data_IF_100677232184
#
_entry.id   IF_100677232184
#
_cell.length_a   1.000
_cell.length_b   1.000
_cell.length_c   1.000
_cell.angle_alpha   90.00
_cell.angle_beta   90.00
_cell.angle_gamma   90.00
#
_symmetry.space_group_name_H-M   'P 1'
#
loop_
_entity.id
_entity.type
_entity.pdbx_description
1 polymer ?
#
# COMPACT_ATOMS: atom_id res chain seq x y z
N UNK A 1 -16.20 -4.84 34.62
CA UNK A 1 -15.71 -4.03 33.38
C UNK A 1 -14.31 -5.01 33.58
N UNK A 2 -13.61 -5.39 34.40
CA UNK A 2 -12.43 -5.87 34.26
C UNK A 2 -12.52 -7.34 33.68
N UNK A 3 -13.78 -8.57 34.33
CA UNK A 3 -14.16 -9.45 34.05
C UNK A 3 -14.29 -9.93 32.04
N UNK A 4 -14.79 -8.56 31.50
CA UNK A 4 -15.11 -8.12 30.35
C UNK A 4 -13.39 -8.18 29.54
N UNK A 5 -12.62 -7.90 30.01
CA UNK A 5 -11.73 -7.05 29.57
C UNK A 5 -10.49 -8.23 29.60
N UNK A 6 -10.48 -9.22 30.58
CA UNK A 6 -10.08 -10.18 30.60
C UNK A 6 -10.02 -11.33 29.88
N UNK A 7 -11.34 -11.58 29.61
CA UNK A 7 -12.13 -12.00 28.48
C UNK A 7 -11.65 -11.93 27.25
N UNK A 8 -11.72 -10.10 26.74
CA UNK A 8 -11.04 -10.01 25.46
C UNK A 8 -9.54 -10.20 25.32
N UNK A 9 -8.82 -9.70 26.05
CA UNK A 9 -6.97 -10.00 26.41
C UNK A 9 -7.09 -11.71 25.98
N UNK A 10 -7.76 -13.00 26.65
CA UNK A 10 -7.88 -14.36 26.66
C UNK A 10 -8.63 -14.22 25.00
N UNK A 11 -9.37 -13.74 24.73
CA UNK A 11 -10.14 -14.24 23.23
C UNK A 11 -9.19 -13.83 22.08
N UNK A 12 -8.22 -12.87 22.48
CA UNK A 12 -7.53 -11.87 21.11
C UNK A 12 -6.19 -13.31 21.26
N UNK A 13 -6.06 -13.92 22.71
CA UNK A 13 -4.39 -14.34 22.49
C UNK A 13 -4.52 -16.03 22.08
N UNK A 14 -6.26 -16.49 22.22
CA UNK A 14 -6.14 -17.78 22.13
C UNK A 14 -6.52 -17.53 20.41
N UNK A 15 -6.82 -16.22 19.55
CA UNK A 15 -6.91 -16.35 18.33
C UNK A 15 -5.86 -16.47 17.55
N UNK A 16 -4.53 -15.95 18.32
CA UNK A 16 -3.63 -15.97 17.47
C UNK A 16 -3.21 -17.41 16.64
N UNK A 17 -2.60 -17.76 15.61
CA UNK A 17 -1.82 -18.23 15.15
C UNK A 17 -0.68 -18.86 15.66
N UNK A 18 -0.20 -19.88 15.48
CA UNK A 18 0.93 -20.75 15.81
C UNK A 18 1.89 -20.14 15.59
N UNK A 19 1.85 -20.11 14.22
CA UNK A 19 3.24 -19.34 12.94
C UNK A 19 3.45 -17.90 13.49
N UNK A 20 2.47 -17.22 13.91
CA UNK A 20 1.93 -15.74 14.10
C UNK A 20 1.61 -14.71 12.75
N UNK A 21 1.81 -13.95 12.88
CA UNK A 21 1.30 -13.24 11.50
C UNK A 21 2.16 -12.29 10.92
N UNK A 22 3.91 -12.16 11.66
CA UNK A 22 4.84 -11.41 11.23
C UNK A 22 5.89 -12.05 11.91
N UNK A 23 6.89 -12.58 11.01
CA UNK A 23 7.79 -13.03 11.56
C UNK A 23 8.66 -12.80 12.70
N UNK A 24 8.65 -11.54 12.57
CA UNK A 24 9.49 -10.46 13.48
C UNK A 24 8.83 -9.58 14.16
N UNK A 25 7.58 -9.31 13.87
CA UNK A 25 7.38 -8.13 14.59
C UNK A 25 5.89 -8.19 15.64
N UNK A 26 5.87 -7.82 17.19
CA UNK A 26 5.36 -7.96 17.94
C UNK A 26 4.66 -6.50 17.88
N UNK A 27 3.52 -6.36 18.48
CA UNK A 27 2.90 -5.24 18.67
C UNK A 27 1.59 -5.14 19.92
N UNK A 28 1.63 -4.25 20.51
CA UNK A 28 0.80 -3.82 21.54
C UNK A 28 -0.77 -4.18 21.44
N UNK A 29 -1.07 -5.32 21.99
CA UNK A 29 -2.80 -5.53 22.12
C UNK A 29 -3.27 -4.61 22.50
N UNK A 30 -4.46 -4.33 22.24
CA UNK A 30 -5.85 -3.66 23.03
C UNK A 30 -7.04 -4.14 22.66
N UNK A 31 -7.79 -3.36 23.97
CA UNK A 31 -9.27 -4.62 23.95
C UNK A 31 -10.47 -3.70 23.03
N UNK A 32 -9.88 -2.56 22.25
CA UNK A 32 -10.69 -1.82 21.52
C UNK A 32 -10.17 -1.27 20.30
N UNK A 33 -11.27 -1.82 19.21
CA UNK A 33 -11.04 -1.22 18.18
C UNK A 33 -10.90 0.48 17.80
N UNK A 34 -9.97 0.87 16.40
CA UNK A 34 -9.53 2.19 16.17
C UNK A 34 -11.27 2.99 15.98
N UNK A 35 -11.71 3.79 16.65
CA UNK A 35 -13.27 4.73 16.20
C UNK A 35 -13.02 5.18 15.20
N UNK A 36 -14.31 5.50 14.10
CA UNK A 36 -13.96 5.86 12.71
C UNK A 36 -15.73 6.52 13.05
N UNK A 37 -16.06 7.76 12.55
CA UNK A 37 -17.23 8.36 12.52
C UNK A 37 -18.13 7.76 10.94
N UNK A 38 -19.07 8.39 10.87
CA UNK A 38 -19.83 8.09 9.78
C UNK A 38 -19.40 9.16 9.11
N UNK A 39 -18.99 10.16 8.80
CA UNK A 39 -18.78 11.26 7.62
C UNK A 39 -17.24 10.92 7.60
N UNK A 40 -16.42 10.22 8.55
CA UNK A 40 -15.09 10.15 8.07
C UNK A 40 -14.80 8.62 6.44
N UNK A 41 -15.97 7.98 6.88
CA UNK A 41 -16.51 6.38 6.85
C UNK A 41 -16.16 6.79 5.62
N UNK A 42 -17.60 7.64 5.05
CA UNK A 42 -18.26 7.87 3.94
C UNK A 42 -17.14 8.42 3.33
N UNK A 43 -16.15 8.97 3.68
CA UNK A 43 -14.86 10.15 2.71
C UNK A 43 -13.91 8.72 2.43
N UNK A 44 -13.59 7.75 3.22
CA UNK A 44 -13.08 6.87 3.22
C UNK A 44 -13.43 5.76 1.77
N UNK A 45 -14.62 5.63 1.81
CA UNK A 45 -15.40 4.87 0.81
C UNK A 45 -15.55 5.44 -0.47
N UNK A 46 -15.82 7.07 -0.59
CA UNK A 46 -15.20 7.69 -1.50
C UNK A 46 -13.81 7.99 -2.11
N UNK A 47 -12.67 7.74 -1.31
CA UNK A 47 -11.33 7.34 -1.62
C UNK A 47 -10.77 6.29 -2.19
N UNK A 48 -11.41 5.65 -1.97
CA UNK A 48 -11.01 4.55 -2.85
C UNK A 48 -11.53 4.22 -4.10
N UNK A 49 -12.57 5.12 -4.74
CA UNK A 49 -12.98 5.35 -6.07
C UNK A 49 -12.29 6.31 -6.76
N UNK A 50 -11.19 7.61 -5.98
CA UNK A 50 -11.03 8.40 -6.03
C UNK A 50 -9.48 7.93 -7.07
N UNK A 51 -8.99 7.22 -5.83
CA UNK A 51 -7.45 6.88 -5.97
C UNK A 51 -7.55 5.71 -7.22
N UNK A 52 -8.43 4.81 -7.67
CA UNK A 52 -8.79 3.93 -8.68
C UNK A 52 -8.49 4.47 -9.75
N UNK A 53 -9.40 6.02 -10.11
CA UNK A 53 -9.34 6.75 -11.38
C UNK A 53 -7.98 7.20 -11.52
N UNK A 54 -7.13 7.67 -9.97
CA UNK A 54 -5.63 8.82 -10.36
C UNK A 54 -5.31 7.57 -10.59
N UNK A 55 -4.65 6.05 -10.46
CA UNK A 55 -4.43 4.86 -10.80
C UNK A 55 -4.08 4.69 -12.34
N UNK A 56 -5.51 4.91 -12.61
CA UNK A 56 -6.06 4.80 -14.09
C UNK A 56 -5.47 5.83 -14.92
N UNK A 57 -5.46 7.14 -14.28
CA UNK A 57 -4.86 8.29 -14.93
C UNK A 57 -3.14 8.28 -15.19
N UNK A 58 -2.04 7.82 -13.98
CA UNK A 58 -0.80 7.18 -14.14
C UNK A 58 -0.92 6.21 -15.19
N UNK A 59 -1.45 5.23 -15.31
CA UNK A 59 -1.48 4.46 -16.14
C UNK A 59 -1.57 4.98 -17.69
N UNK A 60 -2.52 5.86 -17.73
CA UNK A 60 -2.62 6.44 -18.83
C UNK A 60 -1.72 7.58 -19.33
N UNK A 61 -1.27 8.35 -18.76
CA UNK A 61 -0.40 9.27 -18.62
C UNK A 61 0.82 8.67 -19.36
N UNK A 62 1.41 7.82 -18.47
CA UNK A 62 2.84 7.00 -19.10
C UNK A 62 2.68 6.27 -20.53
N UNK A 63 1.80 6.15 -20.56
CA UNK A 63 1.57 5.35 -22.10
C UNK A 63 1.35 6.44 -22.97
N UNK A 64 0.76 7.43 -22.91
CA UNK A 64 0.61 8.93 -23.72
C UNK A 64 1.92 9.61 -24.00
N UNK A 65 2.81 9.48 -22.64
CA UNK A 65 3.78 9.99 -22.77
C UNK A 65 4.84 9.10 -23.53
N UNK A 66 5.35 8.00 -23.14
CA UNK A 66 6.03 6.88 -24.04
C UNK A 66 5.81 7.20 -25.71
N UNK A 67 4.37 7.53 -26.07
CA UNK A 67 4.07 7.63 -27.19
C UNK A 67 3.99 8.73 -28.07
N UNK A 68 5.04 9.84 -27.19
CA UNK A 68 5.17 10.99 -27.82
C UNK A 68 3.44 12.23 -27.75
N UNK A 69 2.77 11.47 -26.88
CA UNK A 69 1.16 12.33 -26.79
C UNK A 69 1.10 13.05 -25.60
N UNK A 70 1.74 12.90 -24.71
CA UNK A 70 1.82 13.75 -23.66
C UNK A 70 3.51 14.14 -23.21
N UNK A 71 3.71 14.97 -22.61
CA UNK A 71 5.32 15.21 -22.53
C UNK A 71 6.10 14.31 -22.45
N UNK A 72 7.24 13.53 -22.92
CA UNK A 72 7.88 12.86 -22.89
C UNK A 72 9.07 12.46 -21.62
N UNK A 73 9.12 13.92 -21.10
CA UNK A 73 9.99 13.82 -19.49
C UNK A 73 9.14 13.13 -18.36
N UNK A 74 7.77 12.63 -18.52
CA UNK A 74 6.81 11.77 -18.07
C UNK A 74 7.64 10.15 -17.96
N UNK A 75 7.47 9.81 -19.28
CA UNK A 75 7.75 8.43 -19.07
C UNK A 75 9.37 8.22 -18.80
N UNK A 76 10.14 9.20 -19.19
CA UNK A 76 11.65 9.81 -18.97
C UNK A 76 12.24 9.22 -17.36
N UNK A 77 11.27 10.02 -16.48
CA UNK A 77 11.52 9.97 -15.26
C UNK A 77 10.72 8.72 -14.20
N UNK A 78 9.70 7.94 -15.35
CA UNK A 78 9.56 6.79 -14.78
C UNK A 78 9.88 5.76 -15.05
N UNK A 79 10.92 5.79 -16.01
CA UNK A 79 11.59 4.85 -16.29
C UNK A 79 13.41 4.60 -16.02
N UNK A 80 13.43 5.94 -15.29
CA UNK A 80 14.96 6.26 -14.39
C UNK A 80 15.02 4.83 -13.66
N UNK A 81 16.45 4.51 -13.53
CA UNK A 81 16.72 3.44 -12.71
C UNK A 81 16.49 1.73 -12.86
N UNK A 82 15.40 1.45 -14.47
CA UNK A 82 14.80 0.39 -14.45
C UNK A 82 15.60 -0.06 -15.63
N UNK A 83 15.81 -1.25 -15.55
CA UNK A 83 15.83 -2.17 -16.89
C UNK A 83 15.22 -2.32 -17.97
N UNK A 84 15.92 -2.28 -19.39
CA UNK A 84 15.12 -1.94 -19.95
C UNK A 84 14.22 -3.36 -21.11
N UNK A 85 14.60 -4.07 -20.25
CA UNK A 85 13.51 -5.16 -20.98
C UNK A 85 12.51 -5.20 -20.30
N UNK A 86 12.27 -4.57 -18.50
CA UNK A 86 11.37 -4.27 -17.38
C UNK A 86 10.42 -3.54 -18.07
N UNK A 87 11.11 -2.21 -18.67
CA UNK A 87 10.39 -1.16 -19.46
C UNK A 87 9.85 -1.74 -20.86
N UNK A 88 9.98 -2.36 -21.06
CA UNK A 88 9.50 -2.56 -22.83
C UNK A 88 8.27 -4.45 -22.68
N UNK A 89 8.33 -4.82 -21.07
CA UNK A 89 7.16 -5.61 -20.80
C UNK A 89 6.62 -5.06 -20.02
N UNK A 90 6.50 -3.75 -19.53
CA UNK A 90 5.43 -3.06 -18.90
C UNK A 90 4.53 -2.55 -19.97
N UNK A 91 4.93 -2.26 -21.41
CA UNK A 91 4.42 -1.48 -22.35
C UNK A 91 3.62 -2.43 -23.38
N UNK A 92 3.71 -3.67 -23.03
CA UNK A 92 2.37 -4.53 -23.68
C UNK A 92 1.77 -4.36 -23.85
N UNK A 93 0.86 -4.69 -24.89
CA UNK A 93 -0.42 -4.48 -25.35
C UNK A 93 -1.33 -5.40 -24.19
N UNK A 94 -0.81 -6.55 -24.10
CA UNK A 94 -1.58 -7.57 -23.40
C UNK A 94 -1.80 -7.07 -21.83
N UNK A 95 -0.99 -6.16 -21.39
CA UNK A 95 -1.62 -5.71 -19.73
C UNK A 95 -1.17 -4.22 -19.57
N UNK A 96 -1.78 -3.62 -21.03
CA UNK A 96 -1.67 -1.96 -21.17
C UNK A 96 -2.64 -1.65 -19.90
N UNK A 97 -4.14 -2.57 -19.97
CA UNK A 97 -4.91 -1.82 -19.46
C UNK A 97 -5.89 -2.74 -17.68
N UNK A 98 -4.60 -3.50 -17.46
CA UNK A 98 -4.27 -3.77 -16.27
C UNK A 98 -4.07 -3.20 -15.29
N UNK A 99 -4.33 -2.99 -13.77
CA UNK A 99 -3.94 -1.94 -13.03
C UNK A 99 -3.88 -3.10 -11.29
N UNK A 100 -3.71 -2.82 -10.94
CA UNK A 100 -3.82 -3.16 -9.23
C UNK A 100 -5.66 -3.58 -8.97
N UNK A 101 -5.58 -4.59 -8.54
CA UNK A 101 -6.46 -4.68 -7.61
C UNK A 101 -6.86 -4.61 -6.14
N UNK A 102 -6.47 -4.46 -5.55
CA UNK A 102 -6.01 -4.17 -3.75
C UNK A 102 -5.15 -2.31 -4.22
N UNK A 103 -5.69 -1.63 -3.43
CA UNK A 103 -5.42 -0.52 -3.27
C UNK A 103 -5.36 0.01 -1.50
N UNK A 104 -3.80 0.17 -1.60
CA UNK A 104 -3.63 0.46 0.02
C UNK A 104 -3.01 2.43 0.11
N UNK A 105 -4.23 2.72 0.27
CA UNK A 105 -2.90 4.24 0.86
C UNK A 105 -2.97 4.14 2.51
N UNK A 106 -1.73 4.77 2.48
CA UNK A 106 -1.45 5.46 4.05
C UNK A 106 -1.46 6.51 4.37
N UNK A 107 -2.96 6.46 5.28
CA UNK A 107 -3.01 7.79 5.71
C UNK A 107 -2.57 8.30 7.12
N UNK A 108 -2.23 9.31 7.53
CA UNK A 108 -1.85 10.53 8.29
C UNK A 108 -2.92 11.15 9.03
N UNK A 109 -3.45 11.02 9.76
CA UNK A 109 -4.46 11.17 10.28
C UNK A 109 -3.79 13.12 11.13
N UNK A 110 -4.37 14.16 10.51
CA UNK A 110 -3.79 15.24 11.02
C UNK A 110 -5.21 16.00 11.85
N UNK A 111 -5.10 17.17 11.86
CA UNK A 111 -6.24 18.05 12.83
C UNK A 111 -7.00 18.37 12.13
N UNK A 112 -6.62 18.66 10.70
CA UNK A 112 -7.97 19.10 9.23
C UNK A 112 -8.14 17.71 8.54
N UNK A 113 -8.33 16.48 9.20
CA UNK A 113 -8.46 15.46 8.28
C UNK A 113 -7.29 14.42 8.22
N UNK A 114 -7.32 14.04 7.04
CA UNK A 114 -5.87 13.43 6.69
C UNK A 114 -5.18 13.58 5.21
N UNK A 115 -3.76 12.88 5.20
CA UNK A 115 -2.77 13.25 4.45
C UNK A 115 -2.44 12.00 3.94
N UNK A 116 -2.31 11.67 2.54
CA UNK A 116 -2.06 10.36 2.03
C UNK A 116 -0.47 10.52 2.25
N UNK A 117 0.41 9.83 2.57
CA UNK A 117 1.97 9.05 2.73
C UNK A 117 2.03 8.97 1.74
N UNK A 118 1.86 7.41 1.15
CA UNK A 118 1.87 6.77 0.03
C UNK A 118 0.78 5.81 -0.37
N UNK A 119 1.17 5.39 -1.30
CA UNK A 119 -0.22 4.04 -1.65
C UNK A 119 0.73 3.16 -2.34
N UNK A 120 0.38 1.52 -1.51
CA UNK A 120 1.02 0.71 -1.80
C UNK A 120 0.11 -0.29 -3.26
N UNK A 121 1.26 -0.69 -4.02
CA UNK A 121 0.35 -1.46 -5.25
C UNK A 121 0.71 -2.66 -4.94
N UNK A 122 1.34 -3.60 -3.97
CA UNK A 122 1.55 -4.69 -3.36
C UNK A 122 1.53 -4.77 -1.46
N UNK A 123 0.58 -4.70 -1.19
CA UNK A 123 0.32 -4.16 0.02
C UNK A 123 0.32 -5.69 1.21
N UNK A 124 1.19 -5.82 2.31
CA UNK A 124 0.95 -6.37 3.14
C UNK A 124 -0.12 -5.77 4.04
N UNK A 125 0.08 -6.50 5.16
CA UNK A 125 -0.82 -6.28 6.22
C UNK A 125 -2.42 -6.89 5.79
N UNK A 126 -2.71 -7.58 4.68
CA UNK A 126 -3.97 -8.39 4.19
C UNK A 126 -4.38 -9.27 5.15
N UNK A 127 -3.66 -10.24 5.72
CA UNK A 127 -3.78 -11.19 6.20
C UNK A 127 -3.98 -11.24 7.75
N UNK A 128 -3.20 -10.30 8.65
CA UNK A 128 -3.60 -9.29 9.50
C UNK A 128 -4.37 -8.62 10.18
N UNK A 129 -4.69 -7.97 9.01
CA UNK A 129 -6.19 -7.19 9.19
C UNK A 129 -7.42 -7.94 8.61
N UNK A 130 -7.52 -9.20 8.23
CA UNK A 130 -8.21 -10.19 7.69
C UNK A 130 -8.12 -11.10 8.95
N UNK A 131 -7.21 -11.44 9.91
CA UNK A 131 -7.18 -11.91 11.34
C UNK A 131 -8.12 -10.89 12.11
N UNK A 132 -7.36 -9.50 12.49
CA UNK A 132 -7.95 -8.86 13.38
C UNK A 132 -9.33 -8.52 13.18
N UNK A 133 -10.01 -8.71 12.09
CA UNK A 133 -11.48 -8.21 12.04
C UNK A 133 -12.44 -9.44 12.58
N UNK A 134 -12.08 -10.52 12.57
CA UNK A 134 -12.24 -11.81 12.61
C UNK A 134 -12.00 -12.05 14.16
N UNK A 135 -10.90 -11.55 14.80
CA UNK A 135 -11.02 -11.79 16.05
C UNK A 135 -11.76 -10.77 17.02
N UNK A 136 -11.74 -9.46 16.49
CA UNK A 136 -12.93 -8.23 17.42
C UNK A 136 -14.13 -8.70 16.91
N UNK A 137 -14.64 -8.88 15.89
CA UNK A 137 -15.90 -9.37 15.43
C UNK A 137 -16.32 -9.93 16.38
N UNK A 138 -15.74 -11.12 16.97
CA UNK A 138 -16.76 -11.66 18.34
C UNK A 138 -17.26 -10.86 19.56
N UNK A 139 -16.54 -9.72 19.45
CA UNK A 139 -17.25 -9.15 20.55
C UNK A 139 -17.45 -7.47 20.20
N UNK A 140 -17.43 -7.48 19.29
CA UNK A 140 -17.57 -5.72 18.23
C UNK A 140 -18.60 -6.36 16.82
N UNK A 141 -19.95 -5.65 16.61
CA UNK A 141 -20.36 -5.61 15.76
C UNK A 141 -19.90 -4.65 14.55
N UNK A 142 -19.43 -3.86 15.01
CA UNK A 142 -18.87 -2.31 13.85
C UNK A 142 -17.66 -2.07 13.61
N UNK A 143 -17.06 -3.70 13.21
CA UNK A 143 -15.71 -3.81 12.81
C UNK A 143 -16.28 -3.02 10.87
N UNK A 144 -15.10 -2.38 10.84
CA UNK A 144 -15.45 -1.85 8.96
C UNK A 144 -15.19 -3.48 8.58
N UNK A 145 -15.77 -3.54 7.59
CA UNK A 145 -15.57 -4.66 6.70
C UNK A 145 -16.29 -5.96 7.06
N UNK A 146 -16.20 -5.93 8.71
CA UNK A 146 -16.49 -6.90 9.25
C UNK A 146 -15.92 -8.48 9.40
N UNK A 147 -16.12 -9.56 10.06
CA UNK A 147 -15.54 -10.54 10.02
C UNK A 147 -14.73 -11.02 8.57
N UNK A 148 -15.83 -11.08 7.74
CA UNK A 148 -15.19 -11.51 6.33
C UNK A 148 -15.01 -10.56 4.98
N UNK A 149 -15.26 -9.76 5.69
CA UNK A 149 -14.36 -8.85 4.10
C UNK A 149 -13.37 -8.38 3.31
N UNK A 150 -12.09 -8.67 4.27
CA UNK A 150 -10.78 -9.15 3.79
C UNK A 150 -10.28 -10.45 3.24
N UNK A 151 -11.35 -11.43 3.47
CA UNK A 151 -10.94 -12.64 2.68
C UNK A 151 -12.02 -12.43 1.76
N UNK A 152 -13.18 -11.80 1.19
CA UNK A 152 -14.40 -11.82 0.27
C UNK A 152 -13.46 -10.87 -0.64
N UNK A 153 -12.98 -9.61 -0.32
CA UNK A 153 -12.16 -8.78 -0.93
C UNK A 153 -11.52 -9.50 -2.14
N UNK A 154 -10.20 -10.32 -0.92
CA UNK A 154 -8.81 -10.83 -1.38
C UNK A 154 -9.22 -12.17 -2.38
N UNK A 155 -10.68 -12.84 -2.35
CA UNK A 155 -11.22 -14.18 -3.27
C UNK A 155 -10.99 -13.49 -4.68
N UNK A 156 -11.69 -11.85 -4.84
CA UNK A 156 -12.29 -11.29 -6.48
C UNK A 156 -10.84 -11.13 -6.63
N UNK A 157 -9.72 -11.03 -6.15
CA UNK A 157 -8.46 -10.84 -6.75
C UNK A 157 -7.40 -12.06 -7.59
N UNK A 158 -8.19 -13.69 -6.96
CA UNK A 158 -7.91 -14.68 -7.24
C UNK A 158 -8.87 -15.34 -6.87
N UNK A 159 -9.96 -15.38 -8.22
CA UNK A 159 -11.25 -16.20 -7.85
C UNK A 159 -11.47 -17.57 -8.05
N UNK A 160 -10.18 -18.21 -8.79
CA UNK A 160 -10.46 -19.68 -9.12
C UNK A 160 -9.31 -20.28 -8.03
N UNK A 161 -8.93 -19.62 -6.99
CA UNK A 161 -7.60 -19.86 -6.45
C UNK A 161 -6.08 -19.11 -6.78
N UNK A 162 -5.06 -19.84 -6.62
CA UNK A 162 -4.04 -19.13 -7.20
C UNK A 162 -3.01 -19.35 -6.43
N UNK A 163 -1.39 -18.92 -6.85
CA UNK A 163 -0.59 -19.40 -6.61
C UNK A 163 -0.50 -17.58 -5.68
N UNK A 164 0.08 -17.18 -4.16
CA UNK A 164 0.70 -16.22 -3.86
C UNK A 164 2.17 -16.53 -3.77
N UNK A 165 2.85 -16.10 -4.63
CA UNK A 165 4.38 -15.64 -5.25
C UNK A 165 5.07 -14.56 -3.73
N UNK A 166 6.04 -15.51 -3.22
CA UNK A 166 6.27 -14.63 -2.12
C UNK A 166 7.61 -14.62 -2.27
N UNK A 167 8.80 -13.19 -2.23
CA UNK A 167 10.14 -13.53 -2.22
C UNK A 167 10.81 -13.54 -0.59
N UNK A 168 11.95 -13.47 -0.76
CA UNK A 168 12.69 -13.30 0.23
C UNK A 168 13.47 -12.23 0.66
N UNK A 169 13.00 -11.19 -0.22
CA UNK A 169 12.69 -10.27 0.54
C UNK A 169 11.67 -9.70 1.35
N UNK A 170 10.38 -10.07 0.76
CA UNK A 170 8.90 -10.07 1.47
C UNK A 170 9.14 -11.35 2.25
N UNK A 171 9.81 -12.23 2.50
CA UNK A 171 9.39 -13.56 3.74
C UNK A 171 9.00 -13.06 4.99
N UNK A 172 8.69 -11.73 5.82
CA UNK A 172 8.36 -11.12 6.68
C UNK A 172 6.73 -11.54 6.99
N UNK A 173 6.38 -11.29 5.81
CA UNK A 173 5.09 -11.25 5.35
C UNK A 173 4.41 -12.41 5.20
N UNK A 174 4.99 -13.58 5.16
CA UNK A 174 4.64 -14.99 4.69
C UNK A 174 3.21 -15.46 5.63
N UNK A 175 3.77 -15.52 6.62
CA UNK A 175 2.95 -16.30 7.81
C UNK A 175 1.35 -15.43 7.50
N UNK A 176 1.31 -14.44 7.33
CA UNK A 176 -0.37 -13.88 6.76
C UNK A 176 -0.73 -13.92 5.69
N UNK A 177 0.36 -14.58 4.68
CA UNK A 177 -0.02 -14.77 2.98
C UNK A 177 -0.59 -16.43 3.59
N UNK A 178 0.11 -17.20 4.46
CA UNK A 178 -0.11 -18.51 4.88
C UNK A 178 -1.58 -18.39 5.86
N UNK A 179 -1.51 -17.42 6.38
CA UNK A 179 -3.30 -17.53 7.07
C UNK A 179 -4.39 -17.43 6.02
N UNK A 180 -4.07 -16.22 5.49
CA UNK A 180 -4.99 -16.04 4.30
C UNK A 180 -5.66 -16.91 3.51
N UNK A 181 -3.88 -17.84 2.57
CA UNK A 181 -4.43 -18.92 2.12
C UNK A 181 -5.31 -20.00 3.12
N UNK A 182 -5.04 -20.62 3.55
CA UNK A 182 -5.40 -21.51 4.44
C UNK A 182 -7.00 -21.24 4.88
N UNK A 183 -7.50 -19.39 5.50
CA UNK A 183 -8.64 -19.41 5.44
C UNK A 183 -9.75 -19.44 4.31
N UNK A 184 -9.32 -18.39 2.68
CA UNK A 184 -9.55 -18.97 2.18
C UNK A 184 -10.25 -20.25 1.46
N UNK A 185 -9.35 -21.52 1.65
CA UNK A 185 -9.57 -22.67 1.45
C UNK A 185 -10.29 -23.16 2.20
N UNK A 186 -10.32 -23.26 3.56
CA UNK A 186 -11.60 -23.71 4.54
C UNK A 186 -13.11 -23.28 4.38
N UNK A 187 -12.93 -21.76 3.91
CA UNK A 187 -14.26 -21.51 3.38
C UNK A 187 -15.11 -21.91 2.49
N UNK A 188 -13.85 -22.11 1.33
CA UNK A 188 -14.27 -22.91 -0.21
C UNK A 188 -14.64 -24.39 -0.06
N UNK A 189 -14.30 -25.09 0.88
CA UNK A 189 -14.27 -26.50 1.33
C UNK A 189 -15.64 -26.62 2.22
N UNK A 190 -16.13 -25.50 3.16
CA UNK A 190 -17.10 -25.69 3.72
C UNK A 190 -18.34 -25.40 2.96
N UNK A 191 -18.02 -24.08 1.66
CA UNK A 191 -19.22 -24.04 0.89
C UNK A 191 -19.73 -24.81 -0.19
N UNK A 192 -18.59 -25.71 -0.26
CA UNK A 192 -18.74 -26.82 -1.51
C UNK A 192 -19.59 -28.11 -0.48
N UNK A 193 -20.35 -27.97 0.42
CA UNK A 193 -20.70 -29.41 1.56
C UNK A 193 -22.18 -28.92 1.73
N UNK A 194 -22.60 -27.78 0.95
CA UNK A 194 -23.67 -27.54 1.17
C UNK A 194 -24.84 -26.86 -0.08
N UNK A 195 -25.08 -28.31 -0.96
CA UNK A 195 -25.84 -27.63 -1.81
C UNK A 195 -26.64 -29.30 -2.73
N UNK A 196 -27.61 -29.67 -1.49
CA UNK A 196 -28.59 -30.62 -2.07
C UNK A 196 -29.88 -29.50 -2.58
N UNK A 197 -29.78 -29.79 -3.78
CA UNK A 197 -31.56 -28.85 -3.98
C UNK A 197 -31.96 -27.67 -4.55
N UNK A 198 -31.33 -27.09 -5.76
CA UNK A 198 -32.46 -26.45 -6.53
C UNK A 198 -31.46 -26.08 -8.07
N UNK A 199 -32.22 -27.25 -9.00
CA UNK A 199 -31.28 -27.15 -10.08
C UNK A 199 -31.13 -25.65 -10.99
N UNK A 200 -29.99 -25.21 -10.88
CA UNK A 200 -29.85 -24.82 -12.25
C UNK A 200 -28.31 -25.25 -12.61
N UNK A 201 -28.40 -25.88 -14.15
CA UNK A 201 -26.49 -26.30 -14.32
C UNK A 201 -25.63 -25.52 -13.52
N UNK A 202 -24.83 -25.90 -12.41
CA UNK A 202 -24.00 -26.00 -12.04
C UNK A 202 -23.56 -27.24 -11.20
N UNK A 203 -22.82 -27.96 -11.95
CA UNK A 203 -22.18 -29.15 -11.15
C UNK A 203 -21.34 -29.28 -10.07
N UNK A 204 -22.16 -29.26 -9.03
CA UNK A 204 -21.07 -29.27 -7.58
C UNK A 204 -19.84 -30.19 -7.68
N UNK A 205 -18.30 -29.45 -7.82
CA UNK A 205 -17.35 -30.59 -8.30
C UNK A 205 -17.23 -30.47 -6.66
N UNK A 206 -16.46 -31.44 -6.23
CA UNK A 206 -15.89 -31.84 -5.32
C UNK A 206 -14.36 -31.27 -4.66
N UNK A 207 -14.06 -31.78 -3.44
CA UNK A 207 -12.71 -31.16 -3.20
C UNK A 207 -11.45 -31.23 -3.58
N UNK A 208 -11.61 -31.82 -4.55
CA UNK A 208 -10.55 -32.47 -5.68
C UNK A 208 -10.52 -32.01 -7.49
N UNK A 209 -10.63 -31.03 -7.45
CA UNK A 209 -11.00 -30.40 -8.53
C UNK A 209 -9.92 -29.29 -8.88
N UNK A 210 -9.00 -29.53 -10.09
CA UNK A 210 -7.84 -29.01 -10.21
C UNK A 210 -8.06 -27.29 -10.73
N UNK A 211 -7.59 -26.38 -9.44
CA UNK A 211 -7.83 -25.21 -9.60
C UNK A 211 -8.52 -24.29 -9.10
N UNK A 212 -8.56 -24.81 -7.37
CA UNK A 212 -9.21 -23.91 -6.54
C UNK A 212 -8.86 -23.96 -5.28
N UNK A 213 -7.53 -23.39 -5.54
CA UNK A 213 -7.00 -23.88 -3.99
C UNK A 213 -6.12 -22.50 -3.67
N UNK A 214 -5.48 -21.53 -2.74
CA UNK A 214 -4.65 -20.51 -2.68
C UNK A 214 -3.09 -21.72 -2.15
N UNK A 215 -2.30 -20.97 -2.69
CA UNK A 215 -0.67 -21.46 -2.35
C UNK A 215 -0.24 -20.60 -1.97
N UNK A 216 0.89 -20.60 -1.17
CA UNK A 216 1.52 -19.49 -0.99
C UNK A 216 3.16 -20.55 -1.29
N UNK A 217 3.66 -19.53 -1.83
CA UNK A 217 4.67 -20.70 -2.68
C UNK A 217 6.26 -19.29 -2.57
N UNK A 218 7.17 -20.35 -2.60
CA UNK A 218 8.41 -19.32 -2.67
C UNK A 218 9.14 -18.72 -4.26
N UNK A 219 9.02 -17.47 -4.19
CA UNK A 219 9.51 -16.83 -5.47
C UNK A 219 10.69 -17.14 -6.40
N UNK A 220 11.37 -17.58 -5.30
CA UNK A 220 13.12 -18.28 -5.75
C UNK A 220 13.05 -19.97 -6.80
N UNK A 221 11.75 -20.43 -6.50
CA UNK A 221 11.80 -21.61 -6.92
C UNK A 221 10.77 -21.78 -8.03
N UNK A 222 10.08 -20.72 -8.11
CA UNK A 222 8.54 -20.98 -8.72
C UNK A 222 9.02 -21.14 -10.34
N UNK A 223 8.03 -22.57 -10.37
CA UNK A 223 7.70 -22.85 -11.56
C UNK A 223 6.25 -22.49 -12.48
N UNK A 224 6.08 -21.48 -13.15
CA UNK A 224 4.68 -21.10 -13.62
C UNK A 224 3.42 -22.08 -14.48
N UNK A 225 2.65 -22.62 -13.97
CA UNK A 225 1.88 -23.81 -14.09
C UNK A 225 0.49 -22.67 -14.82
N UNK A 226 0.22 -23.48 -16.33
CA UNK A 226 -0.85 -22.82 -17.35
C UNK A 226 -1.89 -23.03 -16.40
N UNK A 227 -2.59 -21.82 -17.00
CA UNK A 227 -3.93 -21.69 -16.44
C UNK A 227 -3.93 -21.27 -14.83
N UNK A 228 -2.61 -20.90 -14.10
CA UNK A 228 -2.64 -20.49 -13.13
C UNK A 228 -2.89 -18.86 -12.96
N UNK A 229 -3.41 -18.01 -11.92
CA UNK A 229 -3.57 -17.04 -11.31
C UNK A 229 -2.30 -16.79 -10.34
N UNK A 230 -1.34 -15.89 -10.50
CA UNK A 230 -0.56 -15.44 -9.71
C UNK A 230 -0.83 -13.88 -8.75
N UNK A 231 -0.71 -14.39 -7.78
CA UNK A 231 -0.94 -13.00 -7.12
C UNK A 231 0.86 -12.58 -6.61
N UNK A 232 1.38 -11.69 -6.93
CA UNK A 232 2.90 -11.72 -6.88
C UNK A 232 2.88 -10.61 -5.18
N UNK A 233 3.73 -11.22 -4.62
CA UNK A 233 4.29 -10.50 -3.27
C UNK A 233 5.50 -10.13 -3.34
N UNK A 234 6.40 -9.85 -4.11
CA UNK A 234 7.07 -9.47 -4.20
C UNK A 234 7.34 -7.58 -5.41
N UNK A 235 7.86 -7.11 -4.70
CA UNK A 235 8.65 -5.48 -5.43
C UNK A 235 9.12 -5.61 -6.98
N UNK A 236 9.03 -4.74 -7.78
CA UNK A 236 9.28 -4.73 -9.27
C UNK A 236 11.33 -4.34 -9.25
N UNK A 237 11.59 -4.24 -8.20
CA UNK A 237 12.65 -3.64 -8.12
C UNK A 237 14.25 -5.21 -7.50
N UNK A 238 13.37 -5.89 -6.95
CA UNK A 238 13.53 -7.58 -6.33
C UNK A 238 14.19 -8.35 -7.74
N UNK A 239 13.44 -8.13 -8.70
CA UNK A 239 13.32 -9.24 -9.67
C UNK A 239 14.76 -9.90 -10.12
N UNK A 240 15.93 -8.94 -9.73
CA UNK A 240 17.35 -9.18 -10.17
C UNK A 240 17.62 -10.59 -9.16
N UNK A 241 16.85 -10.58 -8.17
CA UNK A 241 17.36 -11.01 -7.08
C UNK A 241 16.37 -12.29 -7.05
N UNK A 242 15.66 -12.35 -7.87
CA UNK A 242 14.21 -14.24 -7.74
C UNK A 242 14.85 -14.55 -9.37
N UNK A 243 15.70 -16.12 -8.81
CA UNK A 243 16.11 -16.78 -9.69
C UNK A 243 15.20 -17.34 -10.62
N UNK A 244 15.05 -17.62 -12.43
CA UNK A 244 14.09 -17.84 -12.61
C UNK A 244 12.68 -16.95 -13.22
N UNK A 245 12.75 -15.77 -12.73
CA UNK A 245 11.86 -14.38 -13.08
C UNK A 245 11.14 -14.35 -14.41
N UNK A 246 12.50 -14.71 -15.22
CA UNK A 246 12.41 -14.65 -17.17
C UNK A 246 11.06 -15.57 -17.03
N UNK A 247 10.88 -17.21 -16.52
CA UNK A 247 10.32 -17.73 -16.87
C UNK A 247 9.05 -17.70 -16.35
N UNK A 248 8.64 -17.16 -15.25
CA UNK A 248 7.18 -16.51 -15.19
C UNK A 248 6.79 -14.88 -15.79
N UNK A 249 7.83 -14.65 -16.05
CA UNK A 249 7.41 -13.39 -17.45
C UNK A 249 7.39 -14.10 -18.55
N UNK A 250 7.82 -14.89 -18.96
CA UNK A 250 7.91 -15.20 -20.13
C UNK A 250 5.73 -16.10 -20.15
N UNK A 251 5.85 -16.43 -19.52
CA UNK A 251 4.55 -17.16 -19.22
C UNK A 251 3.17 -16.40 -19.12
N UNK A 252 3.52 -15.23 -18.73
CA UNK A 252 2.28 -13.90 -18.04
C UNK A 252 2.61 -13.52 -19.70
N UNK A 253 3.71 -13.64 -20.73
CA UNK A 253 3.77 -13.13 -21.77
C UNK A 253 3.08 -13.97 -22.77
N UNK A 254 2.98 -15.21 -22.79
CA UNK A 254 2.53 -16.29 -23.71
C UNK A 254 0.99 -16.58 -23.07
N UNK A 255 0.18 -15.34 -21.97
CA UNK A 255 -0.88 -15.69 -21.71
C UNK A 255 -1.20 -17.14 -21.06
N UNK A 256 -0.36 -17.89 -20.41
CA UNK A 256 -0.26 -19.17 -20.06
C UNK A 256 -0.38 -18.29 -18.51
N UNK A 257 0.13 -17.60 -17.99
CA UNK A 257 -0.23 -16.78 -16.64
C UNK A 257 -1.12 -15.55 -16.71
N UNK A 258 -1.83 -15.18 -15.15
CA UNK A 258 -2.07 -14.08 -15.56
C UNK A 258 -0.97 -13.39 -13.69
N UNK A 259 -0.80 -12.30 -14.19
CA UNK A 259 0.17 -11.70 -12.76
C UNK A 259 -0.85 -10.76 -12.36
N UNK A 260 -0.80 -10.65 -10.82
CA UNK A 260 -1.53 -9.51 -10.42
C UNK A 260 -0.50 -9.21 -8.80
N UNK A 261 -0.59 -7.57 -8.94
CA UNK A 261 -0.59 -6.82 -9.28
C UNK A 261 0.08 -6.63 -10.85
N UNK A 262 -0.22 -6.27 -11.57
CA UNK A 262 0.50 -6.52 -13.05
C UNK A 262 2.10 -6.38 -13.01
N UNK A 263 2.90 -6.45 -13.83
CA UNK A 263 4.27 -5.52 -14.00
C UNK A 263 4.41 -4.71 -14.62
N UNK A 264 4.02 -3.48 -13.58
CA UNK A 264 4.28 -2.13 -14.05
C UNK A 264 5.21 -0.99 -12.99
N UNK A 265 6.09 -0.82 -13.05
CA UNK A 265 7.24 -0.84 -12.31
C UNK A 265 7.20 0.82 -12.10
N UNK A 266 6.04 1.43 -13.35
CA UNK A 266 6.05 2.74 -12.92
C UNK A 266 4.23 3.77 -12.39
N UNK A 267 3.68 2.16 -11.86
CA UNK A 267 2.72 2.08 -10.77
C UNK A 267 3.18 1.89 -9.64
N UNK A 268 4.44 1.90 -8.94
CA UNK A 268 4.84 2.28 -8.10
C UNK A 268 5.90 2.82 -7.50
N UNK A 269 5.57 3.70 -8.27
CA UNK A 269 6.51 5.14 -8.07
C UNK A 269 5.72 6.04 -7.05
N UNK A 270 6.59 6.40 -6.09
CA UNK A 270 6.24 7.60 -5.31
C UNK A 270 6.32 9.14 -5.99
N UNK A 271 7.17 8.99 -7.41
CA UNK A 271 7.02 10.21 -8.13
C UNK A 271 5.60 10.50 -8.76
N UNK A 272 4.60 9.88 -8.45
CA UNK A 272 3.24 10.58 -8.74
C UNK A 272 2.94 11.68 -7.98
N UNK A 273 3.25 11.33 -6.98
CA UNK A 273 2.56 12.98 -5.96
C UNK A 273 3.46 14.21 -6.23
N UNK A 274 4.74 14.06 -7.19
CA UNK A 274 5.36 15.38 -7.33
C UNK A 274 4.91 15.21 -9.16
N UNK A 275 4.53 14.76 -10.00
CA UNK A 275 3.92 14.71 -10.87
C UNK A 275 2.52 15.48 -11.13
N UNK A 276 1.34 15.03 -9.90
CA UNK A 276 0.03 15.57 -9.52
C UNK A 276 0.11 16.99 -9.46
N UNK A 277 1.56 17.42 -8.88
CA UNK A 277 1.40 19.05 -8.69
C UNK A 277 1.84 20.18 -10.06
N UNK A 278 2.51 19.42 -10.52
CA UNK A 278 2.94 20.04 -11.73
C UNK A 278 2.03 20.73 -12.76
N UNK A 279 2.60 21.97 -12.93
CA UNK A 279 1.34 22.91 -13.67
C UNK A 279 0.98 22.36 -15.20
N UNK A 280 2.34 21.96 -15.86
CA UNK A 280 2.01 21.19 -17.33
C UNK A 280 0.69 20.23 -17.42
N UNK A 281 0.78 19.53 -16.23
CA UNK A 281 -0.08 18.28 -16.42
C UNK A 281 -1.50 18.75 -15.70
N UNK A 282 -1.89 20.04 -15.31
CA UNK A 282 -2.62 20.44 -14.14
C UNK A 282 -3.95 19.75 -15.56
N UNK A 283 -4.21 20.18 -16.58
CA UNK A 283 -5.27 20.15 -17.35
C UNK A 283 -5.42 18.53 -17.59
N UNK A 284 -4.62 17.90 -17.49
CA UNK A 284 -4.38 16.55 -18.00
C UNK A 284 -5.42 15.77 -16.74
N UNK A 285 -4.76 16.22 -15.53
CA UNK A 285 -5.71 15.26 -14.41
C UNK A 285 -7.03 16.06 -13.98
N UNK A 286 -7.01 17.43 -14.49
CA UNK A 286 -8.40 17.76 -14.10
C UNK A 286 -9.57 17.21 -15.12
N UNK A 287 -9.13 16.96 -16.33
CA UNK A 287 -9.68 15.97 -17.46
C UNK A 287 -9.85 14.34 -17.41
N UNK A 288 -9.22 13.71 -16.89
CA UNK A 288 -8.96 12.35 -16.53
C UNK A 288 -9.53 12.03 -15.04
N UNK A 289 -9.40 13.15 -13.95
CA UNK A 289 -9.98 12.46 -12.76
C UNK A 289 -11.07 13.41 -12.37
N UNK A 290 -11.72 14.30 -13.40
CA UNK A 290 -12.69 15.31 -13.33
C UNK A 290 -12.43 16.35 -12.25
N UNK A 291 -12.83 17.55 -12.22
CA UNK A 291 -12.74 18.62 -11.52
C UNK A 291 -12.87 18.15 -10.03
N UNK A 292 -14.14 17.61 -9.52
CA UNK A 292 -14.42 16.95 -8.64
C UNK A 292 -13.04 15.89 -7.56
N UNK A 293 -12.90 15.45 -8.44
CA UNK A 293 -11.77 14.30 -8.21
C UNK A 293 -10.32 15.07 -7.99
N UNK A 294 -10.28 15.56 -8.79
CA UNK A 294 -9.01 16.06 -8.80
C UNK A 294 -8.86 17.37 -7.56
N UNK A 295 -10.11 17.91 -7.45
CA UNK A 295 -10.05 19.26 -6.45
C UNK A 295 -9.59 18.45 -4.81
N UNK A 296 -10.60 17.45 -4.81
CA UNK A 296 -10.37 16.27 -3.74
C UNK A 296 -9.28 16.02 -3.38
N UNK A 297 -8.43 15.14 -4.19
CA UNK A 297 -7.08 14.65 -4.44
C UNK A 297 -6.49 16.01 -3.89
N UNK A 298 -6.87 16.77 -4.68
CA UNK A 298 -5.09 17.93 -4.18
C UNK A 298 -5.38 17.94 -2.96
N UNK A 299 -6.28 18.04 -2.01
CA UNK A 299 -6.77 18.48 -0.47
C UNK A 299 -6.16 17.10 0.78
N UNK A 300 -5.60 15.95 -0.39
CA UNK A 300 -5.05 15.01 0.94
C UNK A 300 -3.69 14.11 0.15
N UNK A 301 -3.34 14.54 -1.00
CA UNK A 301 -2.12 14.45 -1.31
C UNK A 301 -1.04 15.83 -1.52
N UNK A 302 0.16 15.35 -0.32
CA UNK A 302 1.05 16.56 0.09
C UNK A 302 1.86 17.04 -0.94
N UNK A 303 1.88 18.08 -1.00
CA UNK A 303 2.59 19.23 -1.83
C UNK A 303 3.92 18.57 -2.05
N UNK A 304 4.41 17.86 -3.09
CA UNK A 304 5.80 17.22 -3.59
C UNK A 304 6.32 17.90 -4.79
N UNK A 305 7.59 17.76 -4.70
CA UNK A 305 8.65 18.19 -6.02
C UNK A 305 9.36 17.01 -6.68
N UNK A 306 9.69 16.69 -7.35
CA UNK A 306 11.02 16.19 -8.16
C UNK A 306 12.06 16.78 -7.82
N UNK A 307 13.13 16.25 -7.06
CA UNK A 307 14.47 16.83 -7.63
C UNK A 307 15.46 16.81 -8.34
N UNK A 308 14.89 17.68 -9.77
CA UNK A 308 15.49 17.72 -10.53
C UNK A 308 16.76 18.27 -10.98
N UNK A 309 17.73 18.24 -10.96
CA UNK A 309 19.33 19.16 -11.29
C UNK A 309 19.05 20.28 -12.10
N UNK A 310 17.80 19.90 -13.49
CA UNK A 310 17.94 20.60 -14.30
C UNK A 310 18.06 22.18 -13.93
N UNK A 311 19.20 23.00 -14.76
CA UNK A 311 18.88 24.12 -14.45
C UNK A 311 17.61 25.18 -14.62
N UNK A 312 17.07 26.09 -13.71
CA UNK A 312 15.95 27.03 -14.61
C UNK A 312 16.43 28.18 -15.01
N UNK A 313 15.47 28.70 -16.01
CA UNK A 313 16.29 29.92 -16.45
C UNK A 313 15.65 31.23 -15.16
N UNK A 314 16.96 32.31 -15.77
CA UNK A 314 16.98 33.21 -14.64
C UNK A 314 15.61 33.78 -14.07
N UNK A 315 14.88 33.62 -14.60
CA UNK A 315 12.96 34.54 -14.08
C UNK A 315 12.33 33.44 -13.30
N UNK A 316 13.02 32.22 -13.40
CA UNK A 316 12.02 30.94 -12.66
C UNK A 316 12.29 30.84 -11.20
N UNK A 317 11.50 29.66 -10.52
CA UNK A 317 11.69 29.77 -9.28
C UNK A 317 10.99 28.12 -9.71
N UNK A 318 11.65 27.36 -8.35
CA UNK A 318 10.95 26.07 -7.44
C UNK A 318 9.66 26.87 -6.65
N UNK A 319 8.35 26.18 -6.67
CA UNK A 319 7.27 26.73 -6.63
C UNK A 319 7.34 26.61 -4.88
N UNK A 320 7.05 27.90 -3.81
CA UNK A 320 6.56 27.44 -2.83
C UNK A 320 7.86 27.44 -1.87
N UNK A 321 8.46 27.19 -2.68
CA UNK A 321 10.34 27.10 -1.47
C UNK A 321 11.10 28.63 -1.77
N UNK A 322 10.53 29.13 -3.58
CA UNK A 322 11.13 30.09 -3.98
C UNK A 322 12.48 30.43 -3.89
N UNK A 323 13.58 29.03 -4.30
CA UNK A 323 14.74 28.59 -4.48
C UNK A 323 14.93 28.58 -6.50
N UNK A 324 16.05 28.91 -6.05
CA UNK A 324 16.46 29.22 -7.68
C UNK A 324 16.95 28.26 -8.25
N UNK A 325 17.96 27.02 -7.31
CA UNK A 325 18.73 25.90 -7.46
C UNK A 325 18.16 24.82 -6.35
N UNK A 326 18.43 23.65 -6.05
CA UNK A 326 17.94 22.67 -5.12
C UNK A 326 19.46 22.69 -4.14
N UNK A 327 20.21 23.60 -4.25
CA UNK A 327 21.36 23.31 -3.05
C UNK A 327 21.27 24.54 -2.79
N UNK A 328 20.11 25.83 -2.90
CA UNK A 328 19.67 26.57 -2.07
C UNK A 328 18.85 25.93 -0.87
N UNK A 329 18.02 24.64 -1.11
CA UNK A 329 17.44 24.41 -0.40
C UNK A 329 18.11 23.47 1.10
N UNK A 330 19.63 23.48 0.87
CA UNK A 330 20.55 23.00 1.58
C UNK A 330 20.96 24.00 3.01
N UNK A 331 20.39 25.40 2.83
CA UNK A 331 20.48 26.55 3.63
C UNK A 331 19.34 26.60 4.43
N UNK A 332 18.58 25.95 4.08
CA UNK A 332 17.07 26.65 4.97
C UNK A 332 17.13 26.24 6.26
N UNK A 333 16.79 26.92 7.45
CA UNK A 333 16.24 26.28 8.93
C UNK A 333 15.68 25.21 9.00
N UNK A 334 16.06 24.83 10.11
CA UNK A 334 15.49 23.42 10.89
C UNK A 334 14.15 23.58 10.81
N UNK A 335 13.52 25.07 10.89
CA UNK A 335 11.44 25.52 11.12
C UNK A 335 10.90 25.09 8.97
N UNK A 336 12.59 25.37 8.70
CA UNK A 336 11.82 25.40 6.85
C UNK A 336 11.76 24.20 6.26
N UNK A 337 12.32 23.53 7.01
CA UNK A 337 12.87 21.96 6.41
C UNK A 337 11.62 20.31 7.30
N UNK A 338 10.49 21.56 7.26
CA UNK A 338 9.12 20.06 7.64
C UNK A 338 8.95 19.58 6.49
N UNK A 339 10.37 18.85 5.47
CA UNK A 339 10.60 18.48 4.15
C UNK A 339 11.01 17.16 4.07
N UNK A 340 10.27 15.90 3.88
CA UNK A 340 10.67 14.58 3.47
C UNK A 340 11.40 14.42 2.17
N UNK A 341 12.79 13.95 1.99
CA UNK A 341 13.10 13.23 1.01
C UNK A 341 12.97 11.55 0.98
N UNK A 342 11.97 11.49 0.07
CA UNK A 342 11.81 10.38 -0.13
C UNK A 342 12.42 9.41 -1.23
N UNK A 343 13.38 8.86 -2.03
CA UNK A 343 13.98 7.76 -3.24
C UNK A 343 12.07 7.46 -3.56
N UNK A 344 12.40 7.73 -4.89
CA UNK A 344 11.09 7.54 -5.84
C UNK A 344 10.84 5.59 -6.26
N UNK A 345 10.40 4.91 -5.66
CA UNK A 345 10.18 3.22 -6.48
C UNK A 345 11.65 2.76 -6.96
N UNK A 346 11.10 1.69 -7.41
CA UNK A 346 12.65 0.61 -7.94
C UNK A 346 13.99 1.02 -7.49
N UNK A 347 13.57 0.43 -5.76
CA UNK A 347 14.69 0.76 -4.93
C UNK A 347 14.85 0.16 -3.21
N UNK A 348 15.34 -0.86 -3.38
CA UNK A 348 15.26 -1.52 -1.71
C UNK A 348 15.25 -0.54 -0.71
N UNK A 349 15.55 1.37 -1.09
CA UNK A 349 15.12 1.65 0.15
C UNK A 349 13.55 2.24 0.00
N UNK A 350 12.99 1.98 -1.19
CA UNK A 350 11.46 2.35 -1.15
C UNK A 350 10.50 1.49 -0.18
N UNK A 351 11.08 0.91 0.46
CA UNK A 351 10.10 0.35 1.61
C UNK A 351 10.90 0.11 3.16
N UNK A 352 9.82 0.16 4.20
CA UNK A 352 9.90 0.17 5.89
C UNK A 352 10.63 1.52 5.70
N UNK A 353 10.07 2.77 5.47
CA UNK A 353 10.82 3.64 5.99
C UNK A 353 12.21 4.01 6.11
N UNK A 354 12.83 3.14 4.88
CA UNK A 354 14.71 3.02 5.40
C UNK A 354 14.91 4.00 3.94
N UNK A 355 14.26 4.45 3.10
CA UNK A 355 14.36 5.55 2.13
C UNK A 355 13.74 6.87 2.32
N UNK A 356 13.32 7.07 4.04
CA UNK A 356 12.79 8.51 4.02
C UNK A 356 13.65 9.56 5.45
N UNK A 357 14.01 10.73 4.92
CA UNK A 357 14.45 11.20 5.67
C UNK A 357 13.77 12.66 5.59
N UNK A 358 13.18 12.74 7.05
CA UNK A 358 12.44 14.83 7.45
C UNK A 358 13.84 15.61 7.67
N UNK A 359 13.83 16.64 7.21
CA UNK A 359 15.15 17.83 7.26
C UNK A 359 14.34 18.49 8.35
N UNK A 360 14.01 18.68 9.43
CA UNK A 360 13.90 19.00 10.73
C UNK A 360 14.57 18.05 11.31
N UNK A 361 14.73 16.82 11.59
CA UNK A 361 15.45 15.85 12.12
C UNK A 361 17.04 15.80 11.98
N UNK A 362 17.66 16.30 10.51
CA UNK A 362 18.73 16.26 10.30
C UNK A 362 19.42 17.45 10.75
N UNK A 363 20.59 17.17 11.21
CA UNK A 363 21.98 18.21 11.48
C UNK A 363 22.15 18.27 9.63
N UNK A 364 22.50 19.86 9.65
CA UNK A 364 22.58 20.27 8.20
C UNK A 364 23.46 19.71 7.41
N UNK A 365 24.42 19.25 7.75
CA UNK A 365 25.43 18.64 6.81
C UNK A 365 25.21 17.49 6.75
N UNK A 366 24.28 16.69 7.38
CA UNK A 366 23.47 15.26 6.73
C UNK A 366 22.38 15.59 5.86
N UNK A 367 21.63 16.83 5.97
CA UNK A 367 20.72 17.07 5.07
C UNK A 367 20.89 17.63 3.77
N UNK A 368 22.35 18.27 3.46
CA UNK A 368 22.79 18.63 2.82
C UNK A 368 23.73 17.93 1.77
N UNK A 369 24.48 16.40 2.52
CA UNK A 369 25.00 15.34 2.07
C UNK A 369 23.44 14.52 1.28
N UNK A 370 22.60 14.41 1.85
CA UNK A 370 21.27 13.56 1.29
C UNK A 370 21.25 14.10 -0.11
N UNK A 371 20.64 15.96 -0.11
CA UNK A 371 20.16 16.46 -0.92
C UNK A 371 21.48 16.40 -2.32
N UNK A 372 22.59 16.88 -2.23
CA UNK A 372 23.44 16.23 -3.02
C UNK A 372 23.83 15.09 -3.79
N UNK A 373 23.33 13.87 -2.87
CA UNK A 373 22.90 12.37 -3.18
C UNK A 373 21.87 12.66 -4.14
N UNK A 374 20.66 12.84 -3.60
CA UNK A 374 19.65 12.65 -4.73
C UNK A 374 19.43 13.53 -5.87
N UNK A 375 20.41 14.61 -6.17
CA UNK A 375 20.62 15.15 -7.25
C UNK A 375 21.60 14.70 -8.09
N UNK A 376 22.60 14.02 -7.68
CA UNK A 376 23.90 13.16 -8.47
C UNK A 376 22.90 11.56 -8.55
N UNK A 377 22.10 11.36 -7.52
CA UNK A 377 21.57 10.13 -8.75
C UNK A 377 20.24 10.05 -9.31
N UNK A 378 20.16 11.19 -9.49
CA UNK A 378 18.17 11.71 -9.98
C UNK A 378 18.46 10.42 -11.30
N UNK A 379 18.82 10.52 -12.13
CA UNK A 379 19.19 9.83 -13.60
C UNK A 379 18.82 8.15 -13.22
N UNK A 380 18.91 8.09 -11.55
CA UNK A 380 19.33 6.33 -11.70
C UNK A 380 18.45 6.00 -10.51
N UNK A 381 17.96 6.66 -9.42
CA UNK A 381 16.96 6.64 -8.56
C UNK A 381 16.46 8.49 -8.19
N UNK A 382 15.73 8.28 -8.71
CA UNK A 382 14.91 9.48 -8.81
C UNK A 382 14.60 9.82 -7.16
N UNK A 383 14.75 11.14 -6.29
CA UNK A 383 13.93 11.86 -5.05
C UNK A 383 12.91 12.46 -5.35
N UNK A 384 11.87 12.44 -4.55
CA UNK A 384 11.26 13.13 -4.07
C UNK A 384 11.20 14.20 -2.70
N UNK A 385 10.92 15.35 -3.24
CA UNK A 385 10.90 16.53 -1.63
C UNK A 385 9.58 16.68 -1.52
N UNK A 386 8.45 16.04 -0.53
CA UNK A 386 7.80 16.23 0.15
C UNK A 386 7.33 17.24 1.17
N UNK A 387 6.46 17.82 1.55
CA UNK A 387 5.91 18.66 2.36
C UNK A 387 5.55 17.86 3.65
N UNK A 388 6.28 17.91 5.13
CA UNK A 388 5.82 17.03 6.16
C UNK A 388 4.02 17.17 6.59
N UNK A 389 3.73 16.44 7.35
CA UNK A 389 2.63 16.81 7.73
C UNK A 389 2.64 15.82 9.22
N UNK A 390 2.38 16.68 10.19
CA UNK A 390 2.30 15.98 11.21
C UNK A 390 0.86 15.39 12.02
N UNK A 391 1.04 13.90 12.07
CA UNK A 391 -0.33 13.48 12.29
C UNK A 391 -0.78 14.20 13.94
N UNK A 392 -2.14 14.65 13.95
CA UNK A 392 -2.58 14.36 15.51
C UNK A 392 -2.46 13.50 16.33
N UNK A 393 -3.12 13.73 17.66
CA UNK A 393 -2.63 12.60 18.84
C UNK A 393 -4.32 12.31 19.25
N UNK A 394 -3.93 10.87 19.58
CA UNK A 394 -5.07 10.24 19.79
C UNK A 394 -4.97 9.37 21.16
N UNK A 395 -5.98 9.25 21.64
CA UNK A 395 -5.64 8.63 22.84
C UNK A 395 -5.99 6.97 22.65
N UNK A 396 -5.48 5.34 23.01
CA UNK A 396 -5.88 4.08 23.07
C UNK A 396 -5.68 3.91 24.14
N UNK A 397 -6.33 3.05 24.33
CA UNK A 397 -5.55 2.16 24.95
C UNK A 397 -5.31 0.88 25.14
N UNK A 398 -4.11 -0.01 25.64
CA UNK A 398 -3.40 -0.95 25.77
C UNK A 398 -2.99 -1.40 26.74
N UNK A 399 -2.73 -3.20 26.77
CA UNK A 399 -2.22 -3.93 27.71
C UNK A 399 -0.67 -4.01 27.53
N UNK A 400 -0.54 -3.18 28.49
CA UNK A 400 0.59 -2.63 28.99
C UNK A 400 2.04 -4.64 29.07
N UNK A 401 3.00 -5.09 28.31
CA UNK A 401 3.17 -6.22 28.24
C UNK A 401 3.94 -7.10 29.36
N UNK A 402 4.23 -6.43 30.35
CA UNK A 402 5.00 -6.71 31.68
C UNK A 402 4.07 -7.02 32.53
N UNK A 403 2.83 -5.91 32.51
CA UNK A 403 2.02 -6.02 34.27
C UNK A 403 0.81 -6.68 34.04
N UNK A 404 0.42 -6.57 32.25
CA UNK A 404 -0.88 -6.80 32.12
C UNK A 404 -1.84 -6.00 32.09
N UNK A 405 -1.77 -4.69 32.87
CA UNK A 405 -2.44 -4.08 33.15
C UNK A 405 -2.92 -2.94 32.06
N UNK A 406 -4.15 -2.38 31.91
CA UNK A 406 -4.79 -1.42 30.66
C UNK A 406 -4.27 0.09 30.90
N UNK A 407 -3.01 0.47 30.42
CA UNK A 407 -2.65 1.68 29.67
C UNK A 407 -3.18 2.69 28.46
N UNK A 408 -3.38 3.45 28.75
CA UNK A 408 -3.98 4.68 27.64
C UNK A 408 -2.25 5.12 27.17
N UNK A 409 -2.27 5.28 25.74
CA UNK A 409 -1.17 5.40 25.32
C UNK A 409 -1.80 6.58 24.27
N UNK A 410 -0.94 8.08 24.60
CA UNK A 410 -1.29 9.19 23.42
C UNK A 410 -0.16 8.98 22.43
N UNK A 411 -1.15 8.76 21.33
CA UNK A 411 -0.07 8.23 20.18
C UNK A 411 -0.53 9.14 18.26
N UNK A 412 -0.22 8.87 17.72
CA UNK A 412 -0.47 9.35 16.40
C UNK A 412 -0.59 8.35 15.61
N UNK A 413 -1.56 8.00 14.54
CA UNK A 413 -2.29 7.16 13.72
C UNK A 413 -1.69 7.07 12.45
N UNK A 414 -1.50 6.23 11.56
CA UNK A 414 -1.69 5.63 10.44
C UNK A 414 -2.37 5.16 10.15
N UNK A 415 -3.62 5.16 9.32
CA UNK A 415 -4.40 4.79 9.29
C UNK A 415 -4.53 3.99 7.63
N UNK A 416 -4.92 2.73 7.20
CA UNK A 416 -4.41 1.97 5.97
C UNK A 416 -5.74 0.79 5.85
N UNK A 417 -7.12 2.27 5.10
CA UNK A 417 -7.78 1.56 4.49
C UNK A 417 -7.80 0.41 3.16
N UNK A 418 -7.64 -0.72 3.16
CA UNK A 418 -8.45 -2.01 2.36
C UNK A 418 -9.00 -1.81 1.15
N UNK A 419 -8.90 -1.43 -0.26
CA UNK A 419 -9.42 -1.35 -1.11
C UNK A 419 -9.46 -2.23 -2.25
N UNK A 420 -10.28 -3.07 -2.27
CA UNK A 420 -10.78 -3.93 -3.27
C UNK A 420 -11.32 -4.07 -4.69
N UNK A 421 -10.97 -4.36 -6.06
CA UNK A 421 -11.89 -4.03 -6.81
C UNK A 421 -12.30 -5.10 -7.24
N UNK A 422 -13.52 -5.07 -7.37
CA UNK A 422 -14.93 -5.96 -7.43
C UNK A 422 -15.32 -5.93 -8.49
N UNK A 423 -14.86 -6.51 -9.55
CA UNK A 423 -15.45 -5.84 -11.16
C UNK A 423 -14.88 -4.89 -11.29
N UNK A 424 -16.40 -3.59 -11.57
CA UNK A 424 -16.18 -2.24 -11.31
C UNK A 424 -15.97 -1.51 -10.52
N UNK A 425 -16.08 -1.95 -9.60
CA UNK A 425 -16.34 -1.29 -8.12
C UNK A 425 -15.04 -1.41 -7.44
N UNK A 426 -14.99 -0.32 -6.27
CA UNK A 426 -14.16 -0.09 -5.23
C UNK A 426 -14.73 -0.51 -4.40
N UNK A 427 -14.39 -1.59 -3.06
CA UNK A 427 -15.42 -1.65 -2.06
C UNK A 427 -14.37 -1.88 -1.22
N UNK A 428 -14.69 -1.05 0.33
CA UNK A 428 -13.67 -1.08 1.69
C UNK A 428 -13.99 -2.23 2.09
N UNK A 429 -13.06 -3.08 2.46
CA UNK A 429 -13.22 -4.14 3.42
C UNK A 429 -12.24 -4.16 4.55
N UNK A 430 -11.64 -3.25 4.90
CA UNK A 430 -11.10 -3.54 5.90
C UNK A 430 -10.26 -2.02 6.36
N UNK A 431 -9.99 -1.92 7.31
CA UNK A 431 -9.00 -0.53 7.94
C UNK A 431 -8.05 -0.66 9.16
N UNK A 432 -6.70 -0.99 8.83
CA UNK A 432 -6.14 -1.18 9.72
C UNK A 432 -5.61 0.37 10.04
N UNK A 433 -5.48 0.13 11.69
CA UNK A 433 -5.23 1.56 12.41
C UNK A 433 -3.62 0.88 13.44
N UNK A 434 -2.59 2.08 12.94
CA UNK A 434 -1.31 1.47 13.42
C UNK A 434 -1.37 3.21 14.81
N UNK A 435 -1.16 3.01 15.76
CA UNK A 435 -1.07 4.00 16.85
C UNK A 435 0.56 4.03 17.73
N UNK A 436 1.39 4.71 16.67
CA UNK A 436 2.16 4.91 17.12
C UNK A 436 2.98 5.92 18.50
N UNK A 437 3.82 5.35 19.03
CA UNK A 437 3.94 6.61 20.24
C UNK A 437 4.58 7.99 20.01
N UNK A 438 3.48 8.99 20.77
CA UNK A 438 3.47 10.27 20.35
C UNK A 438 4.90 10.99 19.81
N UNK A 439 6.20 10.38 20.73
CA UNK A 439 7.63 11.07 20.24
C UNK A 439 7.80 10.77 18.44
N UNK A 440 6.81 9.17 17.98
CA UNK A 440 7.46 8.81 16.82
C UNK A 440 7.08 9.53 15.84
N UNK A 441 7.64 9.94 14.60
CA UNK A 441 7.24 10.39 13.53
C UNK A 441 6.90 10.35 12.25
N UNK A 442 7.60 8.70 12.02
CA UNK A 442 7.57 7.60 11.24
C UNK A 442 6.33 6.68 11.60
N UNK A 443 5.56 6.44 11.13
CA UNK A 443 4.22 5.68 11.83
C UNK A 443 4.13 4.36 11.00
N UNK A 444 5.00 2.74 11.33
CA UNK A 444 4.90 1.86 10.78
C UNK A 444 4.38 0.91 11.86
N UNK A 445 4.46 -0.59 11.74
CA UNK A 445 4.43 -1.29 11.99
C UNK A 445 5.48 -1.74 12.95
N UNK A 446 5.60 -1.65 14.60
CA UNK A 446 6.80 -1.68 15.70
C UNK A 446 5.79 -2.11 17.08
N UNK A 447 6.96 -3.20 17.63
CA UNK A 447 7.06 -3.47 19.21
C UNK A 447 5.86 -2.15 20.15
N UNK A 448 6.35 -1.23 20.15
CA UNK A 448 5.57 0.02 21.19
C UNK A 448 4.61 0.73 20.32
N UNK A 449 4.22 -0.13 19.25
CA UNK A 449 2.87 0.79 18.45
C UNK A 449 1.35 -0.64 18.52
N UNK A 450 0.48 -0.24 18.88
CA UNK A 450 -0.81 -0.73 18.54
C UNK A 450 -1.48 -0.65 17.38
N UNK A 451 -1.82 -2.04 16.72
CA UNK A 451 -2.30 -2.33 15.69
C UNK A 451 -3.86 -2.93 15.60
N UNK A 452 -4.83 -2.70 15.39
CA UNK A 452 -6.23 -3.03 15.59
C UNK A 452 -6.56 -2.58 14.43
N UNK A 453 -7.79 -3.25 14.69
CA UNK A 453 -8.60 -3.13 13.27
C UNK A 453 -9.91 -1.35 13.28
N UNK A 454 -9.72 -1.39 12.44
CA UNK A 454 -11.25 0.35 12.46
C UNK A 454 -12.79 -0.03 12.79
N UNK A 455 -13.50 0.26 13.48
CA UNK A 455 -14.88 0.11 13.91
C UNK A 455 -15.38 1.54 13.41
N UNK A 456 -16.72 1.55 13.02
CA UNK A 456 -17.70 2.65 12.99
C UNK A 456 -17.99 2.89 14.60
N UNK A 457 -18.07 4.21 14.96
CA UNK A 457 -18.35 4.81 16.34
C UNK A 457 -19.58 4.77 16.44
N UNK A 458 -20.15 4.60 17.45
CA UNK A 458 -21.84 4.71 17.81
C UNK A 458 -22.25 6.04 17.48
#
# INVERSE_FOLDING_TARGET
>A
MIEVQGDRLEAIRAAFPKEGLFAEKDWLLSPDAFPIDKKFLAELEQLGHRLRVFQRACNQLYHLSAKGKQPAWVARYLDAGKPAELIEFSRRKEIRDDLPRVIRPDLILTENGYIIAEIDSVPGGIGLTGWLNQTYSKFDNAIIGGRGGMLEGFRTVLPNGGDIVISQEAATYRPEMEWLAARLNQRHAVAGGVDSGSLRHFTPAGITDPGYNWRVVSAENYEPQDGHAVYRFFELFDLPNIPGIENMLRANAEGRITIRPPVKPYLEEKMWFALFWMHPLREFWRRELGEKYFIKLQKVIPYSWLLDPLPLPQHAVIPRLEIHEWREAAKFSQKDRELLLKVSGFSPLGWGSRGIALGSDLPHAEWERRLEHALATFDSSPTIMQRFHKGRLFEHRYWHPDSGELKTMKGRVRLCPYYFVEADRVRLRGALATIAPADKKFLHGMSEAILVPSRLAA
#
